data_IF_527759356517
#
_entry.id   IF_527759356517
#
_cell.length_a   1.000
_cell.length_b   1.000
_cell.length_c   1.000
_cell.angle_alpha   90.00
_cell.angle_beta   90.00
_cell.angle_gamma   90.00
#
_symmetry.space_group_name_H-M   'P 1'
#
loop_
_entity.id
_entity.type
_entity.pdbx_description
1 polymer ?
#
# COMPACT_ATOMS: atom_id res chain seq x y z
N UNK A 1 2.33 -29.07 2.94
CA UNK A 1 2.49 -30.29 3.49
C UNK A 1 2.02 -29.92 4.96
N UNK A 2 0.84 -29.84 5.48
CA UNK A 2 0.97 -29.32 7.18
C UNK A 2 0.88 -31.05 8.00
N UNK A 3 1.42 -31.28 8.36
CA UNK A 3 0.76 -32.43 9.48
C UNK A 3 1.32 -31.95 10.85
N UNK A 4 0.62 -30.90 11.60
CA UNK A 4 0.83 -30.62 13.00
C UNK A 4 -0.27 -31.47 14.25
N UNK A 5 0.50 -32.32 14.44
CA UNK A 5 0.11 -33.40 15.70
C UNK A 5 0.23 -32.48 17.21
N UNK A 6 -0.40 -32.73 17.43
CA UNK A 6 -0.81 -32.30 18.40
C UNK A 6 -0.97 -30.62 19.59
N UNK A 7 -2.27 -30.66 19.35
CA UNK A 7 -2.73 -29.38 20.61
C UNK A 7 -2.07 -27.66 20.49
N UNK A 8 -2.87 -27.44 19.81
CA UNK A 8 -2.42 -25.85 20.15
C UNK A 8 -3.94 -25.22 20.51
N UNK A 9 -4.37 -25.02 22.01
CA UNK A 9 -5.39 -24.53 22.22
C UNK A 9 -4.81 -23.16 22.19
N UNK A 10 -5.18 -22.06 21.49
CA UNK A 10 -4.99 -21.01 21.20
C UNK A 10 -3.89 -20.31 20.82
N UNK A 11 -2.60 -20.13 19.80
CA UNK A 11 -1.69 -19.70 19.85
C UNK A 11 -2.01 -18.21 18.41
N UNK A 12 -2.05 -17.30 18.91
CA UNK A 12 -1.63 -15.98 18.02
C UNK A 12 -0.54 -15.86 16.93
N UNK A 13 0.25 -16.80 17.00
CA UNK A 13 1.37 -17.14 16.10
C UNK A 13 1.44 -18.37 15.55
N UNK A 14 2.52 -18.10 14.05
CA UNK A 14 2.91 -19.21 13.68
C UNK A 14 4.21 -19.05 13.29
N UNK A 15 5.05 -20.39 13.20
CA UNK A 15 6.74 -20.22 13.34
C UNK A 15 6.82 -20.94 11.66
N UNK A 16 7.80 -20.41 11.05
CA UNK A 16 8.04 -20.64 9.82
C UNK A 16 10.16 -21.38 9.31
N UNK A 17 9.90 -22.36 8.90
CA UNK A 17 11.31 -22.67 8.22
C UNK A 17 11.86 -22.44 6.74
N UNK A 18 12.70 -21.94 6.24
CA UNK A 18 12.78 -21.71 4.70
C UNK A 18 14.42 -21.85 4.71
N UNK A 19 14.41 -22.77 3.93
CA UNK A 19 16.03 -22.62 2.91
C UNK A 19 15.83 -21.69 1.68
N UNK A 20 17.23 -21.14 1.74
CA UNK A 20 17.15 -20.58 0.10
C UNK A 20 18.66 -20.99 0.05
N UNK A 21 19.41 -20.54 -1.17
CA UNK A 21 21.14 -21.10 -2.04
C UNK A 21 20.84 -19.50 -2.87
N UNK A 22 21.84 -19.40 -1.92
CA UNK A 22 22.52 -17.41 -2.44
C UNK A 22 21.81 -16.50 -1.76
N UNK A 23 21.95 -15.50 -3.25
CA UNK A 23 20.61 -14.34 -2.76
C UNK A 23 19.65 -14.19 -3.97
N UNK A 24 18.52 -13.54 -3.36
CA UNK A 24 17.41 -13.48 -4.61
C UNK A 24 18.23 -13.19 -5.87
N UNK A 25 17.31 -14.04 -7.12
CA UNK A 25 17.58 -14.40 -8.32
C UNK A 25 17.38 -12.60 -9.05
N UNK A 26 17.09 -12.43 -10.12
CA UNK A 26 16.64 -11.03 -10.57
C UNK A 26 15.11 -11.37 -10.61
N UNK A 27 14.67 -12.23 -11.31
CA UNK A 27 13.69 -12.71 -11.72
C UNK A 27 12.60 -12.81 -10.31
N UNK A 28 12.78 -13.25 -8.88
CA UNK A 28 12.08 -13.15 -7.89
C UNK A 28 12.67 -11.66 -6.81
N UNK A 29 13.69 -10.77 -7.27
CA UNK A 29 13.42 -9.47 -6.95
C UNK A 29 12.47 -8.53 -7.66
N UNK A 30 12.35 -8.63 -9.00
CA UNK A 30 11.29 -8.31 -9.64
C UNK A 30 9.71 -8.65 -9.91
N UNK A 31 9.60 -9.73 -8.63
CA UNK A 31 8.28 -10.59 -8.25
C UNK A 31 7.78 -9.84 -7.33
N UNK A 32 8.73 -9.91 -6.46
CA UNK A 32 8.52 -9.29 -4.80
C UNK A 32 8.19 -7.74 -5.38
N UNK A 33 9.26 -6.79 -6.11
CA UNK A 33 8.49 -5.83 -6.20
C UNK A 33 7.24 -5.58 -6.51
N UNK A 34 6.55 -6.41 -7.51
CA UNK A 34 5.78 -6.21 -8.31
C UNK A 34 4.49 -6.65 -7.33
N UNK A 35 4.48 -7.30 -6.16
CA UNK A 35 4.25 -8.01 -5.27
C UNK A 35 3.94 -6.89 -4.42
N UNK A 36 4.67 -5.83 -3.57
CA UNK A 36 4.91 -4.90 -3.37
C UNK A 36 4.28 -3.78 -3.58
N UNK A 37 4.09 -3.55 -4.87
CA UNK A 37 2.98 -2.62 -5.61
C UNK A 37 2.36 -2.68 -5.69
N UNK A 38 1.74 -3.73 -5.89
CA UNK A 38 0.41 -4.60 -5.75
C UNK A 38 -0.48 -4.29 -4.60
N UNK A 39 0.43 -4.55 -3.46
CA UNK A 39 -0.28 -4.97 -2.33
C UNK A 39 -0.09 -3.41 -1.36
N UNK A 40 1.04 -2.81 -1.32
CA UNK A 40 1.58 -1.31 -0.68
C UNK A 40 0.72 -0.31 -1.27
N UNK A 41 0.80 -0.15 -2.35
CA UNK A 41 0.26 0.97 -3.19
C UNK A 41 -1.53 1.61 -3.18
N UNK A 42 -2.29 0.41 -3.58
CA UNK A 42 -3.79 0.04 -3.81
C UNK A 42 -3.44 0.00 -5.31
N UNK A 43 -4.83 0.92 -5.53
CA UNK A 43 -4.64 1.08 -7.26
C UNK A 43 -4.39 2.30 -7.70
N UNK A 44 -4.37 2.08 -8.60
CA UNK A 44 -4.39 3.65 -9.56
C UNK A 44 -5.80 4.22 -9.72
N UNK A 45 -6.12 5.61 -9.33
CA UNK A 45 -7.39 5.90 -9.37
C UNK A 45 -7.02 7.68 -10.75
N UNK A 46 -5.85 8.25 -10.35
CA UNK A 46 -5.36 8.77 -10.95
C UNK A 46 -4.21 9.09 -11.47
N UNK A 47 -3.69 9.75 -12.57
CA UNK A 47 -2.31 9.80 -13.44
C UNK A 47 -2.20 11.45 -13.88
N UNK A 48 -1.29 12.25 -14.42
CA UNK A 48 -1.19 13.32 -14.57
C UNK A 48 -1.63 13.52 -16.20
N UNK A 49 -1.85 12.64 -16.78
CA UNK A 49 -2.85 12.78 -17.96
C UNK A 49 -4.37 13.17 -18.03
N UNK A 50 -4.85 12.97 -16.59
CA UNK A 50 -6.31 13.02 -15.92
C UNK A 50 -6.69 14.83 -16.94
N UNK A 51 -7.48 14.70 -17.32
CA UNK A 51 -8.25 16.15 -16.95
C UNK A 51 -8.85 16.44 -16.11
N UNK A 52 -8.79 17.44 -15.94
CA UNK A 52 -9.55 18.37 -14.67
C UNK A 52 -11.10 17.96 -14.65
N UNK A 53 -11.70 17.89 -15.34
CA UNK A 53 -13.27 17.13 -15.69
C UNK A 53 -12.93 15.46 -14.50
N UNK A 54 -12.34 14.79 -14.71
CA UNK A 54 -11.67 13.71 -14.77
C UNK A 54 -11.76 13.86 -13.11
N UNK A 55 -10.49 14.19 -12.14
CA UNK A 55 -9.93 14.82 -11.58
C UNK A 55 -11.54 15.39 -10.44
N UNK A 56 -12.23 15.95 -11.10
CA UNK A 56 -13.27 16.47 -10.41
C UNK A 56 -14.30 15.31 -10.05
N UNK A 57 -14.16 14.76 -11.13
CA UNK A 57 -15.70 13.40 -11.22
C UNK A 57 -14.75 12.42 -10.07
N UNK A 58 -13.79 12.63 -10.04
CA UNK A 58 -13.02 11.23 -8.79
C UNK A 58 -13.09 11.71 -7.85
N UNK A 59 -12.80 13.09 -7.33
CA UNK A 59 -13.17 14.04 -5.89
C UNK A 59 -15.24 13.63 -5.87
N UNK A 60 -15.44 13.87 -6.63
CA UNK A 60 -17.30 14.06 -6.17
C UNK A 60 -17.68 12.45 -6.08
N UNK A 61 -17.24 10.85 -6.48
CA UNK A 61 -17.39 9.78 -6.58
C UNK A 61 -16.70 8.97 -5.98
N UNK A 62 -15.74 9.14 -5.27
CA UNK A 62 -15.06 8.90 -4.46
C UNK A 62 -15.20 9.05 -2.91
N UNK A 63 -15.32 8.22 -2.04
CA UNK A 63 -15.56 8.49 -0.71
C UNK A 63 -14.37 8.77 -0.28
N UNK A 64 -13.64 8.09 -0.36
CA UNK A 64 -12.00 8.55 0.43
C UNK A 64 -11.82 9.90 0.06
N UNK A 65 -12.36 10.76 -1.20
CA UNK A 65 -11.61 11.68 -1.38
C UNK A 65 -13.22 12.89 -1.25
N UNK A 66 -14.07 12.77 -1.02
CA UNK A 66 -15.44 13.45 -1.26
C UNK A 66 -15.47 14.72 -0.39
N UNK A 67 -14.65 15.20 0.74
CA UNK A 67 -14.98 16.11 1.56
C UNK A 67 -13.57 16.50 2.19
N UNK A 68 -12.47 16.55 1.81
CA UNK A 68 -11.41 16.76 1.90
C UNK A 68 -10.71 18.03 1.71
N UNK A 69 -10.87 18.78 1.00
CA UNK A 69 -10.20 20.08 0.47
C UNK A 69 -9.17 19.95 1.05
N UNK A 70 -8.39 20.01 1.70
CA UNK A 70 -6.41 19.89 1.71
C UNK A 70 -5.93 18.52 0.76
N UNK A 71 -6.93 17.51 1.23
CA UNK A 71 -6.35 16.19 0.47
C UNK A 71 -6.27 16.17 -1.18
N UNK A 72 -7.58 17.08 -1.56
CA UNK A 72 -7.68 17.44 -2.85
C UNK A 72 -6.80 18.77 -3.73
N UNK A 73 -6.36 19.31 -3.20
CA UNK A 73 -5.14 20.53 -3.18
C UNK A 73 -3.61 19.34 -3.16
N UNK A 74 -3.59 18.64 -2.23
CA UNK A 74 -2.21 17.97 -2.66
C UNK A 74 -2.26 17.11 -3.69
N UNK A 75 -3.10 16.11 -4.21
CA UNK A 75 -3.22 15.67 -5.14
C UNK A 75 -3.17 16.56 -6.37
N UNK A 76 -3.85 17.42 -6.56
CA UNK A 76 -3.48 18.07 -7.59
C UNK A 76 -2.26 18.73 -7.69
N UNK A 77 -1.57 19.51 -6.37
CA UNK A 77 -0.24 18.99 -6.77
C UNK A 77 0.75 18.47 -6.79
N UNK A 78 0.65 17.13 -6.70
CA UNK A 78 1.22 15.69 -6.98
C UNK A 78 0.91 15.13 -8.73
N UNK A 79 -0.19 15.67 -9.17
CA UNK A 79 -0.31 15.52 -10.42
C UNK A 79 0.27 16.52 -11.02
N UNK A 80 0.73 17.66 -10.64
CA UNK A 80 1.50 18.77 -11.71
C UNK A 80 2.97 18.26 -11.36
N UNK A 81 3.02 17.37 -10.24
CA UNK A 81 4.46 17.12 -10.21
C UNK A 81 4.81 16.46 -10.99
N UNK A 82 4.08 15.48 -12.15
CA UNK A 82 4.15 14.51 -12.86
C UNK A 82 3.63 13.23 -12.18
N UNK A 83 3.50 12.99 -11.20
CA UNK A 83 3.25 11.77 -9.91
C UNK A 83 1.32 11.11 -9.83
N UNK A 84 1.73 9.64 -10.63
CA UNK A 84 0.37 9.59 -10.28
C UNK A 84 -0.22 9.24 -8.62
N UNK A 85 -1.30 8.96 -9.03
CA UNK A 85 -2.13 8.72 -7.16
C UNK A 85 -2.84 7.54 -7.28
N UNK A 86 -2.70 6.47 -6.23
CA UNK A 86 -3.46 5.53 -5.59
C UNK A 86 -4.06 5.75 -4.59
N UNK A 87 -4.94 4.54 -4.56
CA UNK A 87 -5.70 5.00 -3.11
C UNK A 87 -6.02 3.27 -2.86
N UNK A 88 -6.18 2.83 -1.41
CA UNK A 88 -6.11 1.21 -0.78
C UNK A 88 -6.67 1.42 0.61
N UNK A 89 -7.45 0.10 0.70
CA UNK A 89 -7.66 0.38 2.09
C UNK A 89 -7.41 -0.75 2.78
N UNK A 90 -6.80 -0.62 3.78
CA UNK A 90 -6.49 -1.79 4.91
C UNK A 90 -7.74 -2.27 5.62
N UNK A 91 -8.08 -3.60 5.56
CA UNK A 91 -9.07 -4.31 6.54
C UNK A 91 -8.34 -4.98 7.31
N UNK A 92 -8.79 -4.29 8.44
CA UNK A 92 -8.31 -4.78 10.31
C UNK A 92 -9.11 -6.02 10.63
N UNK A 93 -9.97 -6.64 9.63
CA UNK A 93 -11.10 -7.60 10.50
C UNK A 93 -10.53 -8.84 10.49
N UNK A 94 -9.02 -8.97 9.54
CA UNK A 94 -8.19 -9.87 9.51
C UNK A 94 -6.78 -9.88 9.94
N UNK A 95 -6.68 -8.50 10.71
CA UNK A 95 -5.15 -8.85 11.00
C UNK A 95 -5.20 -7.07 12.14
N UNK A 96 -4.31 -7.94 12.76
CA UNK A 96 -3.92 -6.66 14.23
C UNK A 96 -3.65 -5.73 13.50
N UNK A 97 -3.16 -4.74 14.73
CA UNK A 97 -2.58 -3.18 14.27
C UNK A 97 -1.11 -3.39 13.53
N UNK A 98 -0.40 -4.35 13.79
CA UNK A 98 0.73 -4.89 13.18
C UNK A 98 1.05 -5.10 11.87
N UNK A 99 0.05 -5.21 11.15
CA UNK A 99 -0.22 -4.80 9.95
C UNK A 99 -0.02 -3.49 9.20
N UNK A 100 -0.56 -2.43 9.83
CA UNK A 100 -0.48 -0.75 9.51
C UNK A 100 0.84 -0.83 9.95
N UNK A 101 1.82 -1.34 10.84
CA UNK A 101 3.35 -0.90 10.64
C UNK A 101 3.75 -1.22 9.64
N UNK A 102 3.59 -2.88 8.76
CA UNK A 102 4.46 -3.30 7.66
C UNK A 102 3.89 -2.16 6.70
N UNK A 103 3.06 -1.66 6.60
CA UNK A 103 2.61 -0.68 5.37
C UNK A 103 3.60 1.09 5.63
N UNK A 104 3.33 1.10 7.07
CA UNK A 104 4.00 2.15 7.37
C UNK A 104 5.21 2.25 6.79
N UNK A 105 6.34 0.81 7.65
CA UNK A 105 7.73 0.60 7.03
C UNK A 105 8.01 0.39 5.78
N UNK A 106 7.67 0.13 4.37
CA UNK A 106 7.43 0.10 3.37
C UNK A 106 7.25 1.32 2.72
N UNK A 107 6.31 2.52 3.09
CA UNK A 107 6.21 3.52 2.64
C UNK A 107 7.41 4.44 3.16
N UNK A 108 7.76 4.60 4.38
CA UNK A 108 8.95 4.78 5.18
C UNK A 108 9.87 4.71 3.89
N UNK A 109 10.37 3.09 3.29
CA UNK A 109 11.39 2.95 2.10
C UNK A 109 11.44 3.53 1.40
N UNK A 110 9.91 3.80 0.89
CA UNK A 110 9.79 4.40 -0.55
C UNK A 110 10.08 5.88 -0.48
N UNK A 111 9.82 6.82 0.97
CA UNK A 111 9.80 8.20 1.09
C UNK A 111 11.51 8.41 1.10
N UNK A 112 12.34 7.64 0.82
CA UNK A 112 13.94 7.76 1.23
C UNK A 112 14.41 8.32 -0.47
N UNK A 113 13.29 8.04 -1.30
CA UNK A 113 13.50 8.83 -3.11
C UNK A 113 12.51 10.04 -3.44
N UNK A 114 12.87 10.31 -4.23
CA UNK A 114 12.04 11.89 -4.73
C UNK A 114 10.94 11.23 -5.39
N UNK A 115 10.39 10.33 -5.78
CA UNK A 115 9.50 9.69 -6.27
C UNK A 115 8.22 9.06 -5.75
N UNK A 116 8.20 9.47 -4.60
CA UNK A 116 6.65 9.06 -3.90
C UNK A 116 6.61 10.49 -2.49
N UNK A 117 5.69 10.35 -2.48
CA UNK A 117 5.03 11.28 -1.32
C UNK A 117 3.45 10.84 -1.09
N UNK A 118 3.52 10.94 0.63
CA UNK A 118 2.35 10.18 1.32
C UNK A 118 1.23 11.68 1.70
N UNK A 119 0.39 11.31 1.31
CA UNK A 119 -0.69 12.22 0.99
C UNK A 119 -1.61 12.31 2.39
N UNK A 120 -2.24 10.89 2.37
CA UNK A 120 -2.64 10.70 3.92
C UNK A 120 -2.38 8.79 3.74
N UNK A 121 -1.38 9.29 4.55
CA UNK A 121 -1.04 7.48 5.23
C UNK A 121 -1.29 7.17 6.45
N UNK A 122 -2.35 7.88 7.34
CA UNK A 122 -2.89 7.49 8.65
C UNK A 122 -3.65 6.64 8.27
N UNK A 123 -3.05 5.59 9.21
CA UNK A 123 -3.79 3.96 9.72
C UNK A 123 -4.17 3.18 10.68
N UNK A 124 -4.53 5.20 11.42
CA UNK A 124 -4.88 4.84 12.72
C UNK A 124 -6.45 4.36 12.76
N UNK A 125 -6.58 3.10 13.46
CA UNK A 125 -8.25 3.10 13.84
C UNK A 125 -8.64 3.12 14.91
#
# INVERSE_FOLDING_TARGET
MKIRTDFVTNSSSSSFVIARKGELTQAQKDALIKFVERQFLGEPILTPENTEKEIAKEFEENWDLYDFEDRQQKIREALKKGMSIYSGTVMYEDAEDCLADIYGKVWEILDQADNFEGIDTDLSY
#
